data_IF_236750620575
#
_entry.id   IF_236750620575
#
_cell.length_a   1.000
_cell.length_b   1.000
_cell.length_c   1.000
_cell.angle_alpha   90.00
_cell.angle_beta   90.00
_cell.angle_gamma   90.00
#
_symmetry.space_group_name_H-M   'P 1'
#
loop_
_entity.id
_entity.type
_entity.pdbx_description
1 polymer ?
#
# COMPACT_ATOMS: atom_id res chain seq x y z
N UNK A 1 3.74 4.55 8.50
CA UNK A 1 4.08 5.67 8.18
C UNK A 1 5.35 5.42 7.79
N UNK A 2 6.30 5.75 6.07
CA UNK A 2 7.29 6.90 6.41
C UNK A 2 7.34 7.71 5.66
N UNK A 3 8.15 8.69 6.04
CA UNK A 3 8.26 9.97 5.33
C UNK A 3 9.89 10.50 5.09
N UNK A 4 9.43 10.96 3.73
CA UNK A 4 10.95 11.32 3.25
C UNK A 4 11.05 12.99 3.55
N UNK A 5 12.49 13.26 4.17
CA UNK A 5 12.60 14.52 4.30
C UNK A 5 13.87 15.13 3.77
N UNK A 6 13.71 16.33 2.69
CA UNK A 6 14.57 16.91 2.33
C UNK A 6 14.72 18.37 3.52
N UNK A 7 16.33 18.30 3.42
CA UNK A 7 16.57 19.96 4.68
C UNK A 7 15.14 20.03 5.52
N UNK A 8 14.90 18.94 6.07
CA UNK A 8 13.89 19.68 7.11
C UNK A 8 12.71 19.31 6.92
N UNK A 9 12.12 19.42 5.84
CA UNK A 9 10.91 19.80 5.41
C UNK A 9 10.34 18.29 4.82
N UNK A 10 9.02 18.03 5.04
CA UNK A 10 8.19 16.76 3.98
C UNK A 10 8.38 16.87 3.39
N UNK A 11 8.95 15.95 2.35
CA UNK A 11 8.60 15.98 0.63
C UNK A 11 7.91 14.95 -0.05
N UNK A 12 7.54 13.64 1.06
CA UNK A 12 7.13 12.84 0.38
C UNK A 12 6.61 11.84 1.93
N UNK A 13 5.35 10.71 1.33
CA UNK A 13 5.04 10.01 2.29
C UNK A 13 4.55 8.84 1.57
N UNK A 14 4.63 7.81 2.15
CA UNK A 14 4.10 6.48 1.93
C UNK A 14 3.58 5.58 3.53
N UNK A 15 2.23 4.66 3.23
CA UNK A 15 1.75 4.65 4.19
C UNK A 15 1.43 2.85 3.87
N UNK A 16 1.59 2.40 5.36
CA UNK A 16 0.84 0.83 4.92
C UNK A 16 0.18 0.35 5.56
N UNK A 17 -0.75 -0.91 5.39
CA UNK A 17 -1.70 -1.19 6.05
C UNK A 17 -1.51 -2.45 5.64
N UNK A 18 -1.79 -3.40 6.64
CA UNK A 18 -1.59 -5.06 6.64
C UNK A 18 -2.84 -5.30 5.96
N UNK A 19 -2.68 -6.70 5.00
CA UNK A 19 -3.89 -6.88 4.32
C UNK A 19 -4.90 -8.01 5.12
N UNK A 20 -5.81 -7.10 5.63
CA UNK A 20 -6.94 -8.07 6.50
C UNK A 20 -7.70 -8.29 5.99
N UNK A 21 -8.13 -8.78 4.75
CA UNK A 21 -9.02 -9.77 3.74
C UNK A 21 -8.48 -11.05 4.25
N UNK A 22 -7.70 -11.81 4.08
CA UNK A 22 -7.01 -12.77 4.44
C UNK A 22 -6.93 -13.57 5.95
N UNK A 23 -7.47 -12.06 6.55
CA UNK A 23 -8.13 -12.59 8.48
C UNK A 23 -9.00 -12.80 8.43
N UNK A 24 -9.94 -11.74 7.77
CA UNK A 24 -11.34 -12.01 7.78
C UNK A 24 -11.77 -13.18 7.00
N UNK A 25 -11.29 -13.84 6.02
CA UNK A 25 -11.45 -15.03 5.09
C UNK A 25 -12.43 -16.38 5.77
N UNK A 26 -12.02 -16.42 6.67
CA UNK A 26 -12.71 -17.36 7.52
C UNK A 26 -13.48 -16.97 8.62
N UNK A 27 -14.15 -15.94 8.92
CA UNK A 27 -14.86 -16.19 10.03
C UNK A 27 -16.22 -16.04 9.81
N UNK A 28 -16.47 -16.35 8.58
CA UNK A 28 -18.47 -16.72 8.11
C UNK A 28 -19.24 -15.82 9.02
N UNK A 29 -19.01 -15.00 9.19
CA UNK A 29 -20.57 -13.82 9.67
C UNK A 29 -20.36 -13.65 10.91
N UNK A 30 -20.34 -14.21 12.48
CA UNK A 30 -20.36 -13.77 13.45
C UNK A 30 -18.91 -13.42 14.08
N UNK A 31 -18.89 -12.35 14.69
CA UNK A 31 -17.82 -11.80 15.30
C UNK A 31 -18.43 -11.69 16.78
N UNK A 32 -19.17 -12.57 17.16
CA UNK A 32 -19.57 -12.71 18.60
C UNK A 32 -20.17 -14.24 18.46
N UNK A 33 -19.37 -14.98 19.84
CA UNK A 33 -18.59 -14.42 21.48
C UNK A 33 -17.31 -14.63 20.87
N UNK A 34 -16.43 -15.66 20.25
CA UNK A 34 -15.12 -15.50 19.74
C UNK A 34 -14.44 -15.31 18.71
N UNK A 35 -15.48 -14.92 17.74
CA UNK A 35 -15.00 -14.67 16.36
C UNK A 35 -13.53 -13.23 16.31
N UNK A 36 -13.81 -12.39 17.59
CA UNK A 36 -13.02 -11.08 17.48
C UNK A 36 -11.82 -11.59 18.27
N UNK A 37 -12.19 -12.10 19.16
CA UNK A 37 -10.41 -13.02 19.95
C UNK A 37 -9.45 -14.35 18.75
N UNK A 38 -10.42 -14.59 17.90
CA UNK A 38 -9.71 -15.58 16.88
C UNK A 38 -8.89 -14.38 15.88
N UNK A 39 -9.94 -13.33 15.55
CA UNK A 39 -9.23 -12.43 14.15
C UNK A 39 -7.88 -11.45 15.08
N UNK A 40 -8.03 -11.23 16.83
CA UNK A 40 -6.69 -10.62 17.08
C UNK A 40 -5.94 -11.47 16.67
N UNK A 41 -5.78 -12.81 17.41
CA UNK A 41 -4.99 -13.73 17.10
C UNK A 41 -4.25 -14.17 16.29
N UNK A 42 -4.48 -14.19 15.02
CA UNK A 42 -4.54 -14.23 13.64
C UNK A 42 -3.62 -12.93 12.92
N UNK A 43 -4.04 -11.48 13.41
CA UNK A 43 -3.68 -10.28 13.32
C UNK A 43 -2.36 -10.23 14.03
N UNK A 44 -1.84 -10.53 14.69
CA UNK A 44 -0.72 -10.44 16.00
C UNK A 44 0.66 -11.79 15.94
N UNK A 45 -0.47 -13.12 15.57
CA UNK A 45 0.11 -14.27 15.08
C UNK A 45 0.52 -14.76 13.78
N UNK A 46 1.08 -13.72 13.17
CA UNK A 46 1.51 -14.53 11.98
C UNK A 46 1.00 -14.71 10.52
N UNK A 47 -0.32 -14.15 10.62
CA UNK A 47 -1.44 -14.48 9.18
C UNK A 47 -1.12 -13.71 8.54
N UNK A 48 -0.99 -12.41 8.85
CA UNK A 48 -0.75 -11.39 7.33
C UNK A 48 0.70 -11.33 6.76
N UNK A 49 0.42 -11.86 5.95
CA UNK A 49 1.74 -12.25 4.41
C UNK A 49 1.63 -11.34 3.88
N UNK A 50 0.61 -10.52 3.34
CA UNK A 50 0.56 -9.76 2.27
C UNK A 50 0.04 -8.24 2.77
N UNK A 51 0.84 -7.17 2.56
CA UNK A 51 0.23 -5.85 2.85
C UNK A 51 -0.39 -4.67 1.67
N UNK A 52 -0.68 -3.86 2.02
CA UNK A 52 -1.55 -2.76 1.02
C UNK A 52 -0.95 -1.52 1.07
N UNK A 53 -0.14 -0.60 0.03
CA UNK A 53 -0.26 0.83 0.48
C UNK A 53 -1.37 1.50 -0.43
N UNK A 54 -2.34 2.32 0.44
CA UNK A 54 -3.49 2.89 0.50
C UNK A 54 -3.12 4.21 0.11
N UNK A 55 -1.93 4.90 0.59
CA UNK A 55 -1.77 6.37 0.13
C UNK A 55 0.03 6.32 0.10
N UNK A 56 0.10 6.79 -1.34
CA UNK A 56 1.18 7.74 -1.30
C UNK A 56 1.44 9.03 -1.91
N UNK A 57 2.34 9.91 -1.25
CA UNK A 57 2.06 11.11 -2.01
C UNK A 57 3.33 11.66 -2.05
N UNK A 58 4.07 12.53 -3.10
CA UNK A 58 5.20 13.08 -3.75
C UNK A 58 4.38 14.82 -3.73
N UNK A 59 4.95 15.68 -2.90
CA UNK A 59 4.92 16.81 -2.57
C UNK A 59 4.95 17.43 -4.37
N UNK A 60 3.90 18.59 -4.60
CA UNK A 60 4.00 18.86 -6.05
C UNK A 60 4.78 19.50 -6.79
N UNK A 61 5.84 20.10 -5.63
CA UNK A 61 7.08 21.19 -6.23
C UNK A 61 7.97 20.04 -6.90
N UNK A 62 8.30 18.77 -6.28
CA UNK A 62 8.92 17.67 -7.00
C UNK A 62 8.22 16.84 -7.99
N UNK A 63 7.11 16.68 -8.01
CA UNK A 63 6.14 15.55 -9.29
C UNK A 63 6.78 16.18 -10.81
N UNK A 64 7.12 17.70 -10.98
CA UNK A 64 7.35 18.00 -12.31
C UNK A 64 8.74 18.09 -12.33
N UNK A 65 9.66 17.28 -11.29
CA UNK A 65 10.60 17.32 -11.30
C UNK A 65 11.85 16.33 -11.43
N UNK A 66 12.93 15.90 -12.07
CA UNK A 66 14.30 14.46 -11.82
C UNK A 66 13.48 13.68 -10.78
N UNK A 67 13.85 14.73 -9.59
CA UNK A 67 13.50 13.80 -8.06
C UNK A 67 12.32 13.39 -8.05
N UNK A 68 11.07 13.79 -8.19
CA UNK A 68 9.89 13.30 -7.89
C UNK A 68 10.38 11.62 -8.43
N UNK A 69 10.22 10.86 -9.36
CA UNK A 69 10.42 9.39 -9.62
C UNK A 69 11.64 8.85 -7.93
N UNK A 70 12.75 9.65 -7.99
CA UNK A 70 13.89 9.19 -7.13
C UNK A 70 13.16 9.01 -5.70
N UNK A 71 12.75 9.93 -5.43
CA UNK A 71 12.02 10.24 -3.74
C UNK A 71 11.09 8.58 -4.42
N UNK A 72 9.91 8.65 -4.73
CA UNK A 72 9.58 7.78 -4.93
C UNK A 72 9.78 6.19 -5.03
N UNK A 73 10.72 5.94 -5.69
CA UNK A 73 11.38 5.05 -5.78
C UNK A 73 12.07 4.63 -4.20
N UNK A 74 12.27 5.76 -3.83
CA UNK A 74 13.36 5.36 -2.29
C UNK A 74 12.52 5.05 -1.31
N UNK A 75 11.00 5.28 -1.54
CA UNK A 75 10.26 5.48 -0.20
C UNK A 75 9.71 3.80 -0.67
N UNK A 76 9.84 3.63 -1.90
CA UNK A 76 9.15 2.00 -2.18
C UNK A 76 10.23 1.04 -1.83
N UNK A 77 11.65 1.63 -2.03
CA UNK A 77 12.56 0.91 -1.00
C UNK A 77 13.10 0.36 -0.10
N UNK A 78 12.66 1.39 0.75
CA UNK A 78 13.23 1.42 2.22
C UNK A 78 11.46 1.20 2.90
N UNK A 79 10.60 0.81 1.79
CA UNK A 79 9.74 -0.13 2.57
C UNK A 79 9.54 -1.11 2.48
N UNK A 80 10.00 -1.87 1.18
CA UNK A 80 10.69 -3.41 0.83
C UNK A 80 11.41 -3.29 1.87
N UNK A 81 12.62 -2.73 2.34
CA UNK A 81 13.40 -3.63 3.15
C UNK A 81 13.11 -3.28 4.21
N UNK A 82 11.86 -2.78 5.22
CA UNK A 82 10.87 -3.07 6.21
C UNK A 82 10.16 -4.80 5.90
N UNK A 83 10.31 -5.45 4.85
CA UNK A 83 9.08 -6.26 5.02
C UNK A 83 10.03 -7.72 5.48
N UNK A 84 11.38 -7.38 5.35
CA UNK A 84 11.92 -8.44 6.15
C UNK A 84 11.83 -8.79 7.53
N UNK A 85 11.19 -7.58 8.07
CA UNK A 85 11.50 -7.83 9.78
C UNK A 85 9.95 -8.14 10.05
N UNK A 86 8.95 -8.06 9.05
CA UNK A 86 7.45 -8.12 8.96
C UNK A 86 6.66 -9.60 8.17
N UNK A 87 7.99 -10.73 7.51
CA UNK A 87 7.57 -11.70 7.24
C UNK A 87 6.15 -11.43 5.68
N UNK A 88 6.59 -10.18 5.17
CA UNK A 88 5.55 -9.81 4.50
C UNK A 88 6.26 -10.42 2.80
N UNK A 89 5.08 -11.02 2.43
CA UNK A 89 5.87 -11.83 1.23
C UNK A 89 5.42 -11.22 -0.57
N UNK A 90 3.93 -9.98 -0.46
CA UNK A 90 3.59 -9.62 -1.44
C UNK A 90 2.91 -8.05 -0.63
N UNK A 91 3.22 -7.01 -1.41
CA UNK A 91 2.93 -5.91 -1.88
C UNK A 91 1.65 -5.26 -2.45
N UNK A 92 0.82 -4.93 -2.05
CA UNK A 92 -0.31 -4.53 -3.48
C UNK A 92 -0.36 -2.58 -2.95
N UNK A 93 0.63 -2.41 -4.14
CA UNK A 93 -0.06 -0.78 -4.75
C UNK A 93 -1.58 -0.37 -4.97
N UNK A 94 -2.19 -0.14 -4.35
CA UNK A 94 -3.72 -0.24 -4.60
C UNK A 94 -4.11 1.20 -4.46
N UNK A 95 -5.43 1.36 -5.99
CA UNK A 95 -6.28 2.72 -6.00
C UNK A 95 -5.16 3.56 -6.66
N UNK A 96 -4.08 3.33 -7.89
CA UNK A 96 -3.62 3.81 -8.76
C UNK A 96 -4.59 4.18 -9.55
N UNK A 97 -4.69 5.76 -10.32
CA UNK A 97 -5.51 6.16 -11.26
C UNK A 97 -5.42 5.57 -12.47
N UNK A 98 -6.38 5.21 -13.55
CA UNK A 98 -5.49 5.04 -14.61
C UNK A 98 -5.23 6.23 -15.62
N UNK A 99 -4.89 7.55 -15.34
CA UNK A 99 -4.43 8.87 -15.94
C UNK A 99 -3.59 8.64 -15.03
N UNK A 100 -2.75 7.86 -13.82
CA UNK A 100 -1.57 8.53 -13.27
C UNK A 100 -0.46 7.54 -13.93
N UNK A 101 -0.21 8.11 -15.12
CA UNK A 101 1.01 7.56 -15.99
C UNK A 101 2.75 7.44 -15.42
N UNK A 102 2.47 8.14 -14.73
CA UNK A 102 4.01 8.72 -13.75
C UNK A 102 4.21 7.37 -12.72
N UNK A 103 3.34 7.08 -11.73
CA UNK A 103 3.46 6.37 -11.06
C UNK A 103 3.39 4.89 -11.84
N UNK A 104 2.07 4.52 -12.59
CA UNK A 104 2.53 3.25 -13.40
C UNK A 104 3.37 2.91 -13.71
N UNK A 105 4.14 3.93 -14.56
CA UNK A 105 5.43 3.58 -15.13
C UNK A 105 6.96 3.16 -14.05
N UNK A 106 6.89 4.24 -13.12
CA UNK A 106 7.40 3.58 -11.63
C UNK A 106 7.13 2.00 -11.51
N UNK A 107 6.25 1.93 -11.65
CA UNK A 107 6.02 0.71 -10.59
C UNK A 107 5.66 -0.58 -11.47
N UNK A 108 5.88 -0.61 -13.18
CA UNK A 108 5.65 -1.48 -14.32
C UNK A 108 7.53 -1.70 -14.17
N UNK A 109 8.18 -0.38 -14.19
CA UNK A 109 9.46 -0.84 -13.86
C UNK A 109 10.71 -1.65 -13.09
N UNK A 110 9.61 -1.32 -11.98
CA UNK A 110 10.33 -2.17 -10.91
C UNK A 110 9.49 -3.90 -10.94
N UNK A 111 9.09 -3.93 -12.03
CA UNK A 111 8.66 -5.39 -12.39
C UNK A 111 7.39 -6.01 -11.36
N UNK A 112 6.31 -4.67 -11.03
CA UNK A 112 5.02 -4.88 -10.37
C UNK A 112 3.84 -5.29 -11.53
N UNK A 113 3.18 -6.04 -11.23
CA UNK A 113 1.92 -6.72 -11.99
C UNK A 113 0.69 -5.96 -11.53
N UNK A 114 -0.06 -5.49 -12.89
CA UNK A 114 -1.25 -4.95 -12.63
C UNK A 114 -2.19 -6.08 -12.77
N UNK A 115 -3.04 -6.67 -11.38
CA UNK A 115 -3.91 -7.67 -11.24
C UNK A 115 -5.46 -7.53 -11.29
N UNK A 116 -5.82 -6.22 -10.81
CA UNK A 116 -7.17 -5.74 -10.58
C UNK A 116 -7.67 -4.57 -11.66
N UNK A 117 -8.26 -4.48 -12.35
CA UNK A 117 -8.93 -3.03 -12.42
C UNK A 117 -10.64 -3.16 -11.68
N UNK A 118 -10.59 -1.81 -11.02
CA UNK A 118 -11.94 -1.22 -10.71
C UNK A 118 -12.33 -0.20 -11.58
N UNK A 119 -13.78 -0.23 -11.44
CA UNK A 119 -14.52 0.77 -12.39
C UNK A 119 -15.64 1.32 -11.18
N UNK A 120 -15.52 2.54 -11.72
CA UNK A 120 -16.86 3.51 -10.88
C UNK A 120 -17.92 3.80 -11.85
N UNK A 121 -19.11 3.43 -11.43
CA UNK A 121 -20.34 3.66 -12.19
C UNK A 121 -21.44 4.50 -11.61
N UNK A 122 -21.78 5.61 -12.40
CA UNK A 122 -22.79 6.59 -11.63
C UNK A 122 -24.13 6.97 -12.05
N UNK A 123 -25.03 6.43 -11.85
CA UNK A 123 -26.30 6.53 -12.14
C UNK A 123 -27.25 7.41 -11.79
N UNK A 124 -27.79 8.85 -12.59
CA UNK A 124 -28.67 9.41 -12.01
C UNK A 124 -30.16 8.36 -11.85
N UNK A 125 -30.79 9.30 -10.76
CA UNK A 125 -31.67 8.50 -10.24
C UNK A 125 -33.41 9.53 -10.22
#
# INVERSE_FOLDING_TARGET
>A
ILVAVKATLPSAFITRLPNIDGAIAGLNGPLLPLGWAKHLWRLEGSGVRTARVPLMGVKLEHQCSRIGPVIALLLIEALHAAFGKWKIEALEMSWILESNAGMRNILEKIGAIPYKRYRLYEKQL
#
